data_IF_014928216388
#
_entry.id   IF_014928216388
#
_cell.length_a   1.000
_cell.length_b   1.000
_cell.length_c   1.000
_cell.angle_alpha   90.00
_cell.angle_beta   90.00
_cell.angle_gamma   90.00
#
_symmetry.space_group_name_H-M   'P 1'
#
loop_
_entity.id
_entity.type
_entity.pdbx_description
1 polymer ?
#
# COMPACT_ATOMS: atom_id res chain seq x y z
N UNK A 1 12.90 11.36 -21.31
CA UNK A 1 12.85 10.29 -20.19
C UNK A 1 11.66 9.32 -20.01
N UNK A 2 11.71 8.30 -21.14
CA UNK A 2 11.29 7.37 -21.68
C UNK A 2 10.06 6.76 -20.08
N UNK A 3 8.97 7.09 -20.06
CA UNK A 3 8.32 6.24 -18.91
C UNK A 3 8.21 5.43 -19.56
N UNK A 4 9.06 4.08 -18.60
CA UNK A 4 9.10 2.32 -18.94
C UNK A 4 7.44 2.28 -18.49
N UNK A 5 6.39 1.57 -19.26
CA UNK A 5 4.70 1.53 -18.99
C UNK A 5 5.09 0.26 -18.82
N UNK A 6 4.55 0.20 -17.18
CA UNK A 6 4.71 -1.33 -16.29
C UNK A 6 3.63 -1.79 -16.91
N UNK A 7 4.18 -2.93 -17.07
CA UNK A 7 3.60 -4.49 -17.70
C UNK A 7 2.44 -4.68 -16.68
N UNK A 8 1.11 -4.91 -17.26
CA UNK A 8 0.14 -5.40 -16.21
C UNK A 8 -0.10 -6.90 -16.91
N UNK A 9 -0.66 -7.38 -16.02
CA UNK A 9 -1.34 -8.70 -16.16
C UNK A 9 -2.79 -8.73 -15.29
N UNK A 10 -3.32 -9.38 -15.65
CA UNK A 10 -4.93 -9.64 -14.91
C UNK A 10 -5.53 -10.64 -15.08
N UNK A 11 -5.90 -11.23 -13.42
CA UNK A 11 -6.60 -12.63 -13.43
C UNK A 11 -8.13 -12.67 -14.16
N UNK A 12 -7.93 -13.09 -15.30
CA UNK A 12 -9.47 -13.06 -16.07
C UNK A 12 -10.87 -13.53 -14.62
N UNK A 13 -11.59 -12.69 -14.77
CA UNK A 13 -13.04 -13.23 -14.43
C UNK A 13 -13.75 -13.46 -15.28
N UNK A 14 -14.03 -13.72 -16.35
CA UNK A 14 -14.85 -14.24 -17.31
C UNK A 14 -14.11 -15.13 -18.38
N UNK A 15 -14.54 -16.22 -18.97
CA UNK A 15 -13.94 -16.85 -20.11
C UNK A 15 -14.00 -16.07 -21.17
N UNK A 16 -12.62 -16.13 -22.17
CA UNK A 16 -11.98 -15.30 -23.23
C UNK A 16 -11.12 -16.54 -24.12
N UNK A 17 -11.08 -15.79 -25.32
CA UNK A 17 -9.81 -16.71 -25.74
C UNK A 17 -8.97 -15.70 -26.06
N UNK A 18 -7.57 -16.39 -26.19
CA UNK A 18 -6.00 -15.59 -26.73
C UNK A 18 -6.56 -15.50 -27.94
N UNK A 19 -6.27 -13.65 -28.40
CA UNK A 19 -6.55 -13.47 -29.61
C UNK A 19 -5.05 -13.92 -30.55
N UNK A 20 -4.11 -14.34 -30.28
CA UNK A 20 -3.30 -14.96 -30.63
C UNK A 20 -3.19 -16.47 -31.17
N UNK A 21 -3.25 -17.23 -30.08
CA UNK A 21 -3.25 -18.62 -30.34
C UNK A 21 -4.82 -19.34 -30.36
N UNK A 22 -5.59 -18.46 -29.61
CA UNK A 22 -7.31 -18.74 -30.04
C UNK A 22 -7.18 -20.13 -28.84
N UNK A 23 -5.98 -20.02 -27.88
CA UNK A 23 -6.08 -20.79 -26.33
C UNK A 23 -7.09 -20.16 -25.60
N UNK A 24 -8.12 -21.32 -25.30
CA UNK A 24 -9.47 -20.54 -24.17
C UNK A 24 -8.51 -20.64 -22.74
N UNK A 25 -8.97 -19.15 -22.51
CA UNK A 25 -8.63 -18.47 -21.31
C UNK A 25 -9.71 -18.88 -19.94
N UNK A 26 -10.27 -19.72 -19.46
CA UNK A 26 -10.78 -19.97 -18.56
C UNK A 26 -10.84 -18.40 -17.43
N UNK A 27 -11.98 -18.72 -16.33
CA UNK A 27 -11.77 -17.71 -15.33
C UNK A 27 -10.45 -18.33 -14.62
N UNK A 28 -10.15 -16.92 -13.58
CA UNK A 28 -8.72 -16.82 -13.30
C UNK A 28 -7.37 -17.29 -14.10
N UNK A 29 -7.84 -17.25 -15.03
CA UNK A 29 -6.32 -17.38 -16.33
C UNK A 29 -5.67 -16.01 -15.98
N UNK A 30 -4.68 -16.02 -16.25
CA UNK A 30 -3.89 -14.71 -16.55
C UNK A 30 -3.49 -14.18 -18.05
N UNK A 31 -3.86 -12.85 -17.66
CA UNK A 31 -3.84 -12.73 -19.67
C UNK A 31 -3.16 -10.86 -19.10
N UNK A 32 -2.46 -10.57 -20.44
CA UNK A 32 -2.21 -9.34 -20.85
C UNK A 32 -3.07 -8.98 -21.83
N UNK A 33 -3.67 -7.31 -21.41
CA UNK A 33 -4.44 -6.63 -22.68
C UNK A 33 -3.50 -5.80 -23.12
N UNK A 34 -3.51 -6.50 -24.93
CA UNK A 34 -2.65 -5.81 -25.67
C UNK A 34 -3.40 -4.91 -26.11
N UNK A 35 -4.49 -3.79 -25.93
CA UNK A 35 -4.96 -2.80 -26.61
C UNK A 35 -6.05 -3.46 -27.59
N UNK A 36 -5.82 -3.16 -28.85
CA UNK A 36 -7.02 -3.44 -29.84
C UNK A 36 -6.71 -4.60 -30.28
N UNK A 37 -5.68 -5.69 -30.22
CA UNK A 37 -5.13 -6.41 -30.25
C UNK A 37 -5.83 -7.86 -29.46
N UNK A 38 -6.74 -6.94 -28.02
CA UNK A 38 -7.29 -8.39 -27.35
C UNK A 38 -6.15 -8.70 -26.28
N UNK A 39 -7.68 -10.03 -25.60
CA UNK A 39 -6.83 -10.87 -24.08
C UNK A 39 -5.65 -11.96 -25.26
N UNK A 40 -4.58 -11.79 -24.62
CA UNK A 40 -2.97 -12.39 -24.58
C UNK A 40 -2.63 -13.42 -23.52
N UNK A 41 -2.53 -14.75 -24.07
CA UNK A 41 -2.18 -15.62 -22.64
C UNK A 41 -0.66 -15.02 -22.42
N UNK A 42 -0.05 -15.93 -21.27
CA UNK A 42 1.30 -15.54 -20.94
C UNK A 42 2.13 -15.92 -22.08
N UNK A 43 2.04 -17.11 -22.38
CA UNK A 43 3.02 -17.95 -23.36
C UNK A 43 2.97 -16.60 -24.83
N UNK A 44 1.99 -15.83 -25.18
CA UNK A 44 1.78 -15.31 -26.53
C UNK A 44 2.65 -13.62 -26.31
N UNK A 45 2.18 -13.62 -24.54
CA UNK A 45 2.48 -12.28 -24.22
C UNK A 45 4.25 -11.99 -23.76
N UNK A 46 4.95 -13.41 -24.16
CA UNK A 46 6.45 -13.77 -23.55
C UNK A 46 6.80 -13.51 -22.19
N UNK A 47 5.90 -14.01 -21.49
CA UNK A 47 5.63 -13.57 -20.02
C UNK A 47 5.47 -14.89 -19.14
N UNK A 48 5.54 -15.72 -19.66
CA UNK A 48 5.44 -17.40 -19.14
C UNK A 48 6.40 -17.87 -18.57
N UNK A 49 7.78 -17.34 -18.61
CA UNK A 49 9.34 -17.83 -17.97
C UNK A 49 9.06 -17.03 -16.76
N UNK A 50 8.07 -15.80 -16.28
CA UNK A 50 8.08 -15.72 -15.40
C UNK A 50 7.72 -16.09 -14.10
N UNK A 51 8.04 -15.80 -12.99
CA UNK A 51 7.90 -16.18 -11.40
C UNK A 51 7.34 -15.46 -11.13
N UNK A 52 5.55 -16.28 -9.97
CA UNK A 52 4.78 -15.09 -9.43
C UNK A 52 5.57 -15.14 -8.22
N UNK A 53 5.61 -13.40 -7.81
CA UNK A 53 5.87 -13.23 -6.52
C UNK A 53 4.93 -12.67 -5.97
N UNK A 54 4.06 -12.75 -4.72
CA UNK A 54 3.00 -12.69 -3.85
C UNK A 54 3.20 -11.38 -3.33
N UNK A 55 2.18 -10.64 -3.28
CA UNK A 55 1.94 -9.53 -2.51
C UNK A 55 2.03 -9.62 -1.05
N UNK A 56 3.05 -9.21 -0.58
CA UNK A 56 3.29 -9.08 1.01
C UNK A 56 4.78 -8.72 1.81
N UNK A 57 5.86 -8.70 1.28
CA UNK A 57 7.41 -8.28 1.33
C UNK A 57 7.77 -6.74 0.60
N UNK A 58 6.92 -5.44 0.92
CA UNK A 58 7.26 -4.60 -0.10
C UNK A 58 8.93 -4.54 -0.01
N UNK A 59 9.76 -5.21 0.64
CA UNK A 59 11.28 -4.92 0.26
C UNK A 59 11.77 -6.46 -0.67
N UNK A 60 11.63 -7.07 -0.42
CA UNK A 60 11.57 -8.22 -1.44
C UNK A 60 11.22 -8.14 -2.81
N UNK A 61 9.70 -7.45 -3.34
CA UNK A 61 9.25 -6.84 -4.22
C UNK A 61 10.07 -5.71 -4.87
N UNK A 62 10.05 -4.73 -4.72
CA UNK A 62 11.18 -3.97 -4.87
C UNK A 62 12.53 -4.26 -5.47
N UNK A 63 13.12 -5.06 -4.66
CA UNK A 63 14.54 -5.65 -5.08
C UNK A 63 14.27 -6.89 -6.48
N UNK A 64 12.67 -7.45 -6.09
CA UNK A 64 13.09 -8.39 -7.28
C UNK A 64 12.83 -7.75 -8.48
N UNK A 65 12.04 -7.29 -8.67
CA UNK A 65 11.54 -5.74 -9.39
C UNK A 65 12.93 -5.07 -10.22
N UNK A 66 13.90 -4.80 -9.06
CA UNK A 66 15.19 -3.84 -9.54
C UNK A 66 15.97 -5.15 -10.21
N UNK A 67 16.43 -6.36 -9.85
CA UNK A 67 17.09 -7.35 -10.12
C UNK A 67 16.41 -8.12 -11.41
N UNK A 68 15.06 -7.83 -12.06
CA UNK A 68 14.78 -8.21 -13.09
C UNK A 68 14.71 -7.72 -14.05
N UNK A 69 15.02 -7.82 -15.23
CA UNK A 69 14.96 -6.76 -16.80
C UNK A 69 13.27 -7.06 -16.94
N UNK A 70 12.40 -7.77 -17.20
CA UNK A 70 11.13 -8.15 -17.42
C UNK A 70 10.69 -8.32 -16.22
N UNK A 71 9.70 -7.17 -15.53
CA UNK A 71 8.55 -7.21 -14.83
C UNK A 71 7.21 -7.02 -15.33
N UNK A 72 5.85 -7.97 -14.76
CA UNK A 72 5.10 -7.40 -14.58
C UNK A 72 3.82 -7.19 -13.62
N UNK A 73 2.71 -6.34 -13.04
CA UNK A 73 1.95 -6.31 -12.39
C UNK A 73 0.20 -7.06 -12.48
N UNK A 74 0.69 -8.00 -11.53
CA UNK A 74 -0.33 -8.70 -11.56
C UNK A 74 -1.94 -8.18 -10.79
N UNK A 75 -2.63 -8.06 -11.73
CA UNK A 75 -3.91 -7.50 -10.79
C UNK A 75 -5.50 -8.08 -11.42
N UNK A 76 -5.97 -8.20 -10.00
CA UNK A 76 -7.28 -9.02 -9.86
C UNK A 76 -8.40 -7.94 -9.23
N UNK A 77 -9.86 -8.20 -10.21
CA UNK A 77 -10.80 -7.24 -10.15
C UNK A 77 -11.28 -7.49 -8.49
N UNK A 78 -11.67 -6.49 -7.87
CA UNK A 78 -12.19 -6.34 -6.62
C UNK A 78 -13.55 -6.13 -6.64
N UNK A 79 -14.79 -6.86 -6.89
CA UNK A 79 -16.04 -6.88 -6.92
C UNK A 79 -16.56 -5.78 -5.52
N UNK A 80 -15.96 -6.16 -4.40
CA UNK A 80 -16.36 -5.50 -3.24
C UNK A 80 -15.66 -4.19 -2.73
N UNK A 81 -14.88 -3.27 -3.71
CA UNK A 81 -13.95 -2.35 -3.61
C UNK A 81 -14.44 -1.47 -5.07
N UNK A 82 -14.71 -2.47 -6.05
CA UNK A 82 -14.91 -1.94 -7.48
C UNK A 82 -13.72 -1.06 -7.63
N UNK A 83 -12.88 -1.98 -8.15
CA UNK A 83 -11.09 -1.54 -8.25
C UNK A 83 -10.33 -2.47 -8.58
N UNK A 84 -9.67 -2.60 -9.46
CA UNK A 84 -8.17 -3.53 -9.48
C UNK A 84 -7.44 -3.36 -7.94
N UNK A 85 -7.04 -4.66 -7.87
CA UNK A 85 -5.90 -4.72 -6.76
C UNK A 85 -5.61 -5.57 -7.26
N UNK A 86 -3.80 -5.09 -6.30
CA UNK A 86 -2.85 -5.51 -6.78
C UNK A 86 -2.36 -7.11 -5.92
N UNK A 87 -2.45 -8.54 -6.61
CA UNK A 87 -2.17 -9.77 -6.42
C UNK A 87 -0.41 -9.58 -6.12
N UNK A 88 0.55 -9.14 -6.72
CA UNK A 88 1.74 -9.45 -6.54
C UNK A 88 2.53 -8.95 -8.13
N UNK A 89 3.75 -9.14 -8.62
CA UNK A 89 4.52 -9.04 -9.13
C UNK A 89 4.97 -10.59 -10.33
N UNK A 90 5.17 -10.88 -11.35
CA UNK A 90 5.54 -11.43 -12.28
C UNK A 90 7.58 -10.85 -12.40
N UNK A 91 8.10 -11.87 -12.04
CA UNK A 91 9.46 -11.37 -12.32
C UNK A 91 10.84 -12.61 -12.84
N UNK A 92 11.45 -12.16 -12.83
CA UNK A 92 12.60 -13.30 -13.49
C UNK A 92 13.09 -14.07 -12.33
N UNK A 93 13.02 -15.30 -12.12
CA UNK A 93 13.64 -16.17 -11.16
C UNK A 93 15.65 -15.70 -10.52
N UNK A 94 16.25 -15.16 -11.58
CA UNK A 94 17.35 -14.50 -11.00
C UNK A 94 17.30 -13.53 -10.31
N UNK A 95 16.44 -12.83 -10.87
CA UNK A 95 16.20 -11.68 -10.00
C UNK A 95 15.38 -11.42 -8.45
N UNK A 96 14.59 -13.02 -8.50
CA UNK A 96 13.73 -13.42 -7.34
C UNK A 96 14.99 -13.77 -6.84
N UNK A 97 15.75 -14.45 -6.52
CA UNK A 97 17.08 -15.36 -5.66
C UNK A 97 17.59 -14.31 -5.73
N UNK A 98 18.32 -13.48 -5.82
CA UNK A 98 19.13 -12.55 -5.73
C UNK A 98 18.93 -11.17 -4.47
N UNK A 99 17.26 -11.35 -4.80
CA UNK A 99 16.69 -10.22 -3.81
C UNK A 99 15.98 -10.92 -2.64
N UNK A 100 15.94 -12.34 -2.72
CA UNK A 100 15.80 -13.39 -1.53
C UNK A 100 17.04 -13.16 -0.55
N UNK A 101 18.68 -13.51 -1.36
CA UNK A 101 19.55 -13.79 -0.52
C UNK A 101 20.05 -12.07 -0.04
N UNK A 102 19.42 -11.12 -0.69
CA UNK A 102 19.53 -9.92 -0.17
C UNK A 102 18.41 -9.60 0.92
N UNK A 103 17.25 -9.69 1.13
CA UNK A 103 16.64 -9.68 2.00
C UNK A 103 17.08 -10.38 3.26
N UNK A 104 17.52 -11.77 3.29
CA UNK A 104 18.29 -12.86 4.14
C UNK A 104 18.95 -12.11 4.77
N UNK A 105 20.56 -11.42 4.18
CA UNK A 105 21.57 -10.78 4.47
C UNK A 105 20.88 -9.57 5.36
N UNK A 106 20.35 -8.66 5.33
CA UNK A 106 19.68 -7.43 6.13
C UNK A 106 17.98 -7.52 7.19
N UNK A 107 18.02 -8.61 6.64
CA UNK A 107 16.78 -9.01 8.01
C UNK A 107 16.36 -8.64 9.04
N UNK A 108 17.53 -9.08 9.43
CA UNK A 108 18.03 -8.75 11.39
C UNK A 108 18.14 -7.25 11.49
N UNK A 109 18.85 -6.10 10.77
CA UNK A 109 18.87 -5.09 10.69
C UNK A 109 17.43 -4.12 10.06
N UNK A 110 16.45 -4.50 9.07
CA UNK A 110 15.44 -4.01 9.31
C UNK A 110 14.82 -4.45 10.05
N UNK A 111 14.47 -5.38 10.62
CA UNK A 111 13.68 -6.03 12.17
C UNK A 111 14.07 -4.97 13.12
N UNK A 112 15.81 -4.80 13.76
CA UNK A 112 16.17 -3.86 14.65
C UNK A 112 15.54 -2.04 14.19
N UNK A 113 15.70 -1.83 12.81
CA UNK A 113 15.29 -0.55 12.71
C UNK A 113 13.39 -0.48 12.72
N UNK A 114 12.65 -1.44 12.06
CA UNK A 114 10.74 -1.45 12.14
C UNK A 114 10.72 -1.40 13.65
N UNK A 115 11.22 -2.13 14.81
CA UNK A 115 11.43 -2.01 16.22
C UNK A 115 11.67 -0.54 16.89
N UNK A 116 12.34 -0.08 16.28
CA UNK A 116 12.54 1.48 16.62
C UNK A 116 11.75 2.74 16.59
N UNK A 117 11.35 2.31 15.14
CA UNK A 117 10.44 2.96 14.43
C UNK A 117 8.72 2.73 15.39
N UNK A 118 8.83 1.96 15.48
CA UNK A 118 7.58 1.55 16.32
C UNK A 118 7.56 2.34 17.57
N UNK A 119 8.53 1.81 18.63
CA UNK A 119 8.94 2.41 19.63
C UNK A 119 8.46 3.80 19.87
N UNK A 120 8.93 4.81 18.45
CA UNK A 120 9.51 5.98 18.47
C UNK A 120 8.13 6.59 18.23
N UNK A 121 7.13 5.79 17.38
CA UNK A 121 6.16 6.39 17.25
C UNK A 121 4.75 6.44 18.02
N UNK A 122 5.22 4.95 19.24
CA UNK A 122 4.29 4.99 20.21
C UNK A 122 4.51 5.70 21.39
N UNK A 123 5.63 6.69 21.51
CA UNK A 123 6.12 7.70 22.41
C UNK A 123 5.69 8.90 21.39
N UNK A 124 5.54 9.00 20.75
CA UNK A 124 4.48 10.53 19.79
C UNK A 124 3.12 10.25 19.86
N UNK A 125 2.67 9.10 19.72
CA UNK A 125 1.73 8.57 19.72
C UNK A 125 0.90 9.17 21.38
N UNK A 126 1.22 8.45 22.21
CA UNK A 126 1.38 8.89 23.69
C UNK A 126 1.55 10.79 23.80
N UNK A 127 2.84 11.29 23.63
CA UNK A 127 2.70 12.58 23.88
C UNK A 127 1.93 13.18 22.68
N UNK A 128 1.35 13.46 22.13
CA UNK A 128 -0.07 13.69 21.59
C UNK A 128 -1.11 13.69 22.27
N UNK A 129 -1.50 12.63 22.48
CA UNK A 129 -2.61 12.22 23.09
C UNK A 129 -2.52 13.48 24.72
N UNK A 130 -1.84 13.21 25.02
CA UNK A 130 -1.41 14.25 26.14
C UNK A 130 -1.80 15.22 26.08
N UNK A 131 -0.70 15.84 24.53
CA UNK A 131 -1.21 17.46 24.81
C UNK A 131 -2.65 17.44 24.41
N UNK A 132 -3.24 16.82 23.75
CA UNK A 132 -4.64 16.89 23.22
C UNK A 132 -5.71 16.65 24.65
N UNK A 133 -5.31 16.17 25.46
CA UNK A 133 -5.67 15.85 26.80
C UNK A 133 -5.73 17.36 27.44
N UNK A 134 -4.65 17.62 27.45
CA UNK A 134 -4.61 19.22 28.39
C UNK A 134 -5.37 20.33 27.82
N UNK A 135 -5.26 20.39 25.85
CA UNK A 135 -5.88 21.28 25.47
C UNK A 135 -7.46 21.33 25.53
N UNK A 136 -7.84 19.49 26.09
CA UNK A 136 -9.40 19.64 26.60
C UNK A 136 -9.46 20.06 27.63
N UNK A 137 -8.61 19.77 28.32
CA UNK A 137 -8.80 20.82 30.51
C UNK A 137 -8.76 22.22 30.24
N UNK A 138 -8.14 22.80 29.27
CA UNK A 138 -8.10 24.22 29.30
C UNK A 138 -9.60 25.28 27.98
N UNK A 139 -9.50 24.31 27.38
CA UNK A 139 -10.62 24.78 27.01
C UNK A 139 -12.42 24.57 27.77
N UNK A 140 -12.54 23.28 28.63
CA UNK A 140 -13.59 22.82 29.36
C UNK A 140 -12.91 22.69 31.10
N UNK A 141 -12.72 23.63 31.48
CA UNK A 141 -12.49 23.78 32.88
C UNK A 141 -13.10 22.97 33.49
N UNK A 142 -14.45 22.82 33.73
CA UNK A 142 -15.56 22.13 34.53
C UNK A 142 -15.47 20.62 33.95
N UNK A 143 -14.97 20.14 32.85
CA UNK A 143 -14.46 18.72 32.88
C UNK A 143 -14.48 17.87 34.01
N UNK A 144 -15.30 17.01 33.77
CA UNK A 144 -14.79 15.77 35.39
C UNK A 144 -13.36 15.27 35.26
N UNK A 145 -12.86 14.74 36.27
CA UNK A 145 -11.64 14.14 35.94
C UNK A 145 -11.72 13.02 35.69
N UNK A 146 -10.50 13.24 34.87
CA UNK A 146 -9.83 12.00 34.05
C UNK A 146 -10.83 11.76 32.44
N UNK A 147 -11.49 12.65 32.18
CA UNK A 147 -12.52 12.63 31.09
C UNK A 147 -12.18 13.57 29.80
N UNK A 148 -10.85 14.13 30.47
CA UNK A 148 -10.21 14.98 29.22
C UNK A 148 -9.75 13.99 28.55
N UNK A 149 -8.83 12.67 29.45
CA UNK A 149 -7.99 12.01 28.84
C UNK A 149 -8.70 11.15 28.68
N UNK A 150 -10.18 10.65 28.87
CA UNK A 150 -11.04 9.59 28.13
C UNK A 150 -11.45 10.32 26.61
N UNK A 151 -11.57 11.39 26.91
CA UNK A 151 -12.29 12.20 25.28
C UNK A 151 -11.12 11.91 23.89
N UNK A 152 -9.25 12.51 25.24
CA UNK A 152 -8.15 12.50 23.98
C UNK A 152 -8.16 10.99 23.32
N UNK A 153 -8.55 9.85 24.42
CA UNK A 153 -7.72 9.03 23.45
C UNK A 153 -8.58 8.25 22.43
N UNK A 154 -10.44 8.61 22.88
CA UNK A 154 -11.36 8.35 21.52
C UNK A 154 -11.22 8.90 20.44
N UNK A 155 -11.07 10.33 20.45
CA UNK A 155 -10.54 11.49 19.64
C UNK A 155 -9.70 11.45 18.14
N UNK A 156 -8.17 10.43 19.03
CA UNK A 156 -7.28 10.66 18.63
C UNK A 156 -7.52 9.12 18.12
N UNK A 157 -7.76 8.09 18.36
CA UNK A 157 -8.02 6.89 18.06
C UNK A 157 -8.62 6.98 16.16
N UNK A 158 -8.19 6.80 15.36
CA UNK A 158 -9.05 6.36 14.08
C UNK A 158 -9.27 4.84 13.85
N UNK A 159 -9.87 4.68 12.95
CA UNK A 159 -10.28 3.20 12.58
C UNK A 159 -9.16 2.08 12.10
N UNK A 160 -8.29 2.98 11.81
CA UNK A 160 -6.86 2.22 11.64
C UNK A 160 -5.71 1.84 12.65
N UNK A 161 -6.17 2.76 13.79
CA UNK A 161 -5.58 2.43 14.99
C UNK A 161 -4.38 3.54 15.02
N UNK A 162 -3.90 4.33 14.22
CA UNK A 162 -3.40 5.28 14.11
C UNK A 162 -3.49 6.43 14.69
N UNK A 163 -2.94 7.39 16.08
CA UNK A 163 -3.30 8.49 16.70
C UNK A 163 -3.03 9.74 15.88
N UNK A 164 -4.10 10.34 16.31
CA UNK A 164 -3.42 11.90 15.72
C UNK A 164 -4.42 12.15 14.07
N UNK A 165 -4.91 11.17 13.27
CA UNK A 165 -5.77 11.26 12.09
C UNK A 165 -6.53 11.05 12.09
N UNK A 166 -7.85 11.40 13.26
CA UNK A 166 -9.31 11.34 13.12
C UNK A 166 -9.30 12.52 12.72
N UNK A 167 -10.72 12.98 11.62
CA UNK A 167 -11.54 14.08 11.84
C UNK A 167 -11.26 14.82 12.59
N UNK A 168 -11.93 14.72 13.68
CA UNK A 168 -12.02 14.71 14.74
C UNK A 168 -10.87 16.07 15.65
N UNK A 169 -9.92 14.88 15.47
CA UNK A 169 -8.53 15.27 16.08
C UNK A 169 -7.89 16.33 15.96
N UNK A 170 -7.86 16.60 14.02
CA UNK A 170 -7.81 17.55 13.10
C UNK A 170 -8.23 18.95 13.08
N UNK A 171 -9.50 18.66 13.61
CA UNK A 171 -10.46 20.16 14.07
C UNK A 171 -10.15 20.90 14.78
N UNK A 172 -9.82 19.60 16.15
CA UNK A 172 -9.24 20.77 17.39
C UNK A 172 -8.05 21.28 17.21
N UNK A 173 -6.94 20.49 15.97
CA UNK A 173 -5.79 20.88 16.49
C UNK A 173 -5.87 22.35 15.91
N UNK A 174 -6.82 22.30 14.87
CA UNK A 174 -6.82 23.77 13.82
C UNK A 174 -7.50 24.59 14.99
N UNK A 175 -8.16 24.62 16.00
CA UNK A 175 -9.09 25.60 16.55
C UNK A 175 -8.37 25.96 17.60
N UNK A 176 -7.35 24.98 18.54
CA UNK A 176 -6.26 25.05 19.84
C UNK A 176 -4.97 26.09 18.68
N UNK A 177 -5.34 26.50 17.89
CA UNK A 177 -3.82 27.23 17.05
C UNK A 177 -2.57 26.51 17.49
N UNK A 178 -2.65 25.33 17.44
CA UNK A 178 -1.17 24.54 17.80
C UNK A 178 -0.56 24.51 16.16
N UNK A 179 1.09 24.80 16.67
CA UNK A 179 1.79 24.94 15.19
C UNK A 179 1.91 23.39 14.64
N UNK A 180 1.00 22.26 14.36
CA UNK A 180 1.47 21.49 13.64
C UNK A 180 1.74 21.83 12.53
N UNK A 181 2.71 21.36 11.52
CA UNK A 181 3.17 21.55 11.20
C UNK A 181 2.06 20.82 9.67
N UNK A 182 1.79 21.65 8.81
CA UNK A 182 0.79 20.80 7.36
C UNK A 182 1.90 20.36 6.65
N UNK A 183 1.90 18.85 7.14
CA UNK A 183 2.14 18.35 5.76
C UNK A 183 1.20 17.94 5.28
N UNK A 184 0.98 19.44 3.81
CA UNK A 184 0.06 19.13 3.23
C UNK A 184 0.78 17.85 1.72
N UNK A 185 0.05 16.89 2.20
CA UNK A 185 -0.03 15.55 1.47
C UNK A 185 -0.65 16.52 -0.32
N UNK A 186 -0.03 16.33 -1.32
CA UNK A 186 -0.85 16.88 -2.55
C UNK A 186 -2.17 15.76 -2.61
N UNK A 187 -3.28 16.19 -2.92
CA UNK A 187 -4.53 15.33 -3.61
C UNK A 187 -3.35 14.36 -4.70
N UNK A 188 -4.06 12.77 -4.56
CA UNK A 188 -3.12 11.95 -5.99
C UNK A 188 -4.03 12.79 -6.65
N UNK A 189 -3.23 12.80 -8.03
CA UNK A 189 -3.97 12.58 -9.25
C UNK A 189 -4.86 11.90 -10.00
N UNK A 190 -6.40 12.27 -9.93
CA UNK A 190 -7.32 11.02 -10.40
C UNK A 190 -6.85 10.44 -11.22
N UNK A 191 -6.80 9.08 -11.61
CA UNK A 191 -6.11 8.28 -12.40
C UNK A 191 -7.01 8.34 -13.89
N UNK A 192 -8.26 9.18 -13.83
CA UNK A 192 -9.46 8.64 -14.91
C UNK A 192 -9.39 10.19 -15.28
N UNK A 193 -8.64 11.44 -15.61
CA UNK A 193 -8.33 12.10 -16.52
C UNK A 193 -7.44 12.86 -17.24
#
# INVERSE_FOLDING_TARGET
>A
MTETQELKVFIATCESACAECGEKLGRDAWIMLAGERGALCLACADLDHLVFLPSGDPALTRRARKHSKLSAVVLKWSRARNRYERQGVLVEEAGLASAETQCLADGEARARRRSREEARRGELDREYVERFAQSVRELYPHCPGDAERTIAEHACLKYSGRVGRSAAAKAFDEEAGAPGGRRTYPPRPDPLR
#
